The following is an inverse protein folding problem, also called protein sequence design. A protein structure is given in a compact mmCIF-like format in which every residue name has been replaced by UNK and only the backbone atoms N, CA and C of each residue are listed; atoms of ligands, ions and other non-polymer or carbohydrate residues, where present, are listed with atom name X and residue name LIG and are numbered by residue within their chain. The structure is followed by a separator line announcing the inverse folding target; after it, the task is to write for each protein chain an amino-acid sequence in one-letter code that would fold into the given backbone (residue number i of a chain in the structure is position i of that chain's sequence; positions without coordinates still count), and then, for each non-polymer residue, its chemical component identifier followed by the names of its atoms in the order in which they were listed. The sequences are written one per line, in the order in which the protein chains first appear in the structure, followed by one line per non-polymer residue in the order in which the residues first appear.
data_IF_608197473944
#
_entry.id   IF_608197473944
#
_cell.length_a   1.000
_cell.length_b   1.000
_cell.length_c   1.000
_cell.angle_alpha   90.00
_cell.angle_beta   90.00
_cell.angle_gamma   90.00
#
_symmetry.space_group_name_H-M   'P 1'
#
loop_
_entity.id
_entity.type
_entity.pdbx_description
1 polymer ?
#
# COMPACT_ATOMS: atom_id res chain seq x y z
N UNK A 1 -8.46 0.80 10.94
CA UNK A 1 -9.70 1.41 10.53
C UNK A 1 -9.44 2.22 9.10
N UNK A 2 -10.32 2.24 8.21
CA UNK A 2 -10.10 3.29 6.76
C UNK A 2 -10.88 4.20 7.01
N UNK A 3 -10.30 4.93 5.97
CA UNK A 3 -11.58 6.51 5.41
C UNK A 3 -11.66 6.21 4.25
N UNK A 4 -13.03 6.60 3.56
CA UNK A 4 -13.41 6.78 2.61
C UNK A 4 -13.66 7.92 2.03
N UNK A 5 -12.92 9.04 1.08
CA UNK A 5 -13.39 10.56 0.75
C UNK A 5 -13.75 10.42 -0.36
N UNK A 6 -15.10 11.21 -0.68
CA UNK A 6 -15.61 11.11 -2.02
C UNK A 6 -15.56 13.17 -2.09
N UNK A 7 -15.06 13.22 -3.22
CA UNK A 7 -14.79 14.84 -3.50
C UNK A 7 -16.02 14.95 -4.96
N UNK A 8 -15.79 15.88 -5.67
CA UNK A 8 -16.42 16.22 -6.65
C UNK A 8 -16.04 15.51 -7.71
N UNK A 9 -14.98 15.12 -7.98
CA UNK A 9 -14.71 14.32 -9.43
C UNK A 9 -14.46 13.28 -8.93
N UNK A 10 -13.62 12.64 -8.21
CA UNK A 10 -13.23 11.70 -7.50
C UNK A 10 -12.94 11.00 -6.29
N UNK A 11 -13.13 9.94 -5.73
CA UNK A 11 -13.24 9.27 -4.54
C UNK A 11 -11.47 8.74 -4.45
N UNK A 12 -11.33 8.86 -2.79
CA UNK A 12 -10.10 7.96 -2.21
C UNK A 12 -10.53 7.25 -1.32
N UNK A 13 -9.67 6.26 -0.98
CA UNK A 13 -9.77 5.50 0.04
C UNK A 13 -8.33 5.63 0.91
N UNK A 14 -8.54 5.67 2.31
CA UNK A 14 -7.60 5.52 3.39
C UNK A 14 -7.26 5.23 4.09
N UNK A 15 -6.25 3.70 3.95
CA UNK A 15 -6.27 2.66 4.81
C UNK A 15 -4.98 2.72 5.39
N UNK A 16 -4.27 3.31 6.54
CA UNK A 16 -3.10 3.20 7.13
C UNK A 16 -3.26 2.46 8.16
N UNK A 17 -1.98 1.66 8.88
CA UNK A 17 -1.89 0.92 9.97
C UNK A 17 -3.35 -0.24 10.52
N UNK A 18 -3.52 -0.74 9.31
CA UNK A 18 -4.02 -2.14 9.34
C UNK A 18 -3.80 -3.82 9.46
N UNK A 19 -4.21 -4.53 10.05
CA UNK A 19 -3.52 -6.26 9.82
C UNK A 19 -3.86 -6.54 8.77
N UNK A 20 -3.41 -7.66 8.07
CA UNK A 20 -3.60 -8.49 7.11
C UNK A 20 -4.87 -8.51 6.32
N UNK A 21 -4.59 -8.46 4.86
CA UNK A 21 -6.05 -7.85 4.12
C UNK A 21 -6.80 -9.69 4.39
N UNK A 22 -6.01 -10.88 4.34
CA UNK A 22 -6.58 -11.74 4.73
C UNK A 22 -7.70 -12.31 6.07
N UNK A 23 -7.91 -11.64 6.56
CA UNK A 23 -8.32 -11.30 8.19
C UNK A 23 -9.12 -10.25 7.86
N UNK A 24 -9.20 -9.36 6.83
CA UNK A 24 -10.66 -8.25 6.85
C UNK A 24 -11.85 -8.97 6.25
N UNK A 25 -12.65 -8.63 7.10
CA UNK A 25 -13.91 -9.00 6.42
C UNK A 25 -14.45 -8.23 5.45
N UNK A 26 -13.97 -7.37 4.53
CA UNK A 26 -14.29 -6.33 3.67
C UNK A 26 -13.44 -7.01 2.71
N UNK A 27 -13.71 -6.98 1.15
CA UNK A 27 -12.55 -7.28 -0.06
C UNK A 27 -11.90 -6.34 -0.29
N UNK A 28 -10.53 -5.79 -0.02
CA UNK A 28 -9.99 -4.91 -0.70
C UNK A 28 -9.72 -4.73 -1.84
N UNK A 29 -9.78 -5.59 -2.43
CA UNK A 29 -9.86 -5.81 -3.95
C UNK A 29 -11.31 -4.92 -4.69
N UNK A 30 -12.43 -5.29 -4.09
CA UNK A 30 -13.40 -4.79 -4.29
C UNK A 30 -13.54 -3.20 -4.00
N UNK A 31 -13.09 -2.71 -2.84
CA UNK A 31 -12.68 -1.21 -2.60
C UNK A 31 -11.55 -0.65 -3.54
N UNK A 32 -10.30 -1.48 -3.54
CA UNK A 32 -9.72 -0.70 -4.68
C UNK A 32 -10.33 -0.20 -6.03
N UNK A 33 -11.02 -1.42 -6.56
CA UNK A 33 -11.72 -1.08 -8.06
C UNK A 33 -12.95 -0.02 -8.20
N UNK A 34 -13.31 0.07 -6.86
CA UNK A 34 -14.60 0.81 -6.71
C UNK A 34 -14.24 2.66 -6.30
N UNK A 35 -12.20 2.57 -5.84
CA UNK A 35 -12.01 3.52 -5.59
C UNK A 35 -10.87 4.55 -6.97
N UNK A 36 -11.15 5.98 -7.00
CA UNK A 36 -10.26 6.33 -8.20
C UNK A 36 -8.52 6.35 -7.66
N UNK A 37 -8.61 6.81 -6.18
CA UNK A 37 -6.90 6.85 -5.30
C UNK A 37 -7.45 5.93 -4.18
N UNK A 38 -6.03 5.18 -4.11
CA UNK A 38 -6.37 4.02 -3.00
C UNK A 38 -4.49 4.50 -2.10
N UNK A 39 -4.88 4.73 -1.14
CA UNK A 39 -3.59 5.21 0.16
C UNK A 39 -3.81 3.68 1.03
N UNK A 40 -2.61 2.58 0.57
CA UNK A 40 -2.58 1.50 1.75
C UNK A 40 -1.72 1.36 2.47
N UNK A 41 -1.88 0.48 3.56
CA UNK A 41 -0.45 0.39 4.65
C UNK A 41 0.29 -0.16 3.83
N UNK A 42 1.37 0.62 3.76
CA UNK A 42 2.95 -0.14 3.46
C UNK A 42 4.05 0.38 4.81
N UNK A 43 3.86 -0.17 5.62
CA UNK A 43 4.93 -0.14 6.90
C UNK A 43 6.01 -0.92 7.09
N UNK A 44 5.84 -2.58 6.33
CA UNK A 44 6.91 -3.20 5.68
C UNK A 44 6.92 -3.30 4.26
N UNK A 45 7.64 -3.64 3.91
CA UNK A 45 7.90 -4.04 2.11
C UNK A 45 7.71 -5.72 2.61
N UNK A 46 8.59 -6.84 3.38
CA UNK A 46 8.13 -7.86 3.19
C UNK A 46 8.85 -8.62 4.42
N UNK A 47 8.70 -10.18 4.73
CA UNK A 47 9.03 -10.91 5.80
C UNK A 47 10.37 -10.83 6.49
N UNK A 48 11.28 -10.11 5.60
CA UNK A 48 12.64 -10.27 5.66
C UNK A 48 13.52 -8.58 6.40
N UNK A 49 12.70 -7.87 6.69
CA UNK A 49 12.64 -6.84 6.39
C UNK A 49 13.72 -6.63 8.00
N UNK A 50 13.52 -6.97 9.11
CA UNK A 50 13.78 -7.14 10.14
C UNK A 50 14.83 -8.35 10.29
N UNK A 51 15.90 -8.01 10.05
CA UNK A 51 16.49 -9.44 10.65
C UNK A 51 16.57 -10.05 11.80
N UNK A 52 16.82 -11.35 11.77
CA UNK A 52 16.99 -11.98 13.15
C UNK A 52 15.33 -12.08 13.80
N UNK A 53 14.39 -11.44 13.45
CA UNK A 53 12.73 -11.21 14.10
C UNK A 53 11.88 -11.94 13.04
N UNK A 54 10.95 -12.86 14.45
CA UNK A 54 9.89 -13.49 13.25
C UNK A 54 8.67 -12.18 12.91
N UNK A 55 8.67 -12.29 11.50
CA UNK A 55 7.57 -10.89 10.78
C UNK A 55 6.17 -12.04 10.92
N UNK A 56 6.35 -12.86 11.02
CA UNK A 56 4.81 -13.77 10.24
C UNK A 56 3.76 -13.60 11.46
N UNK A 57 4.11 -13.11 12.20
CA UNK A 57 3.38 -11.93 13.13
C UNK A 57 2.43 -10.55 13.49
N UNK A 58 3.46 -10.32 12.71
CA UNK A 58 3.33 -8.50 12.49
C UNK A 58 1.62 -8.31 11.74
N UNK A 59 1.26 -7.82 12.74
CA UNK A 59 -0.43 -7.66 11.99
C UNK A 59 -0.87 -6.20 11.11
N UNK A 60 0.26 -6.18 9.94
CA UNK A 60 0.18 -5.55 8.93
C UNK A 60 0.29 -6.34 7.45
N UNK A 61 -0.45 -5.74 6.64
CA UNK A 61 -0.34 -6.34 5.00
C UNK A 61 1.46 -5.85 4.53
N UNK A 62 2.30 -6.95 4.34
CA UNK A 62 3.25 -6.25 3.36
C UNK A 62 3.11 -6.11 2.38
N UNK A 63 3.53 -5.02 1.72
CA UNK A 63 4.06 -4.50 0.04
C UNK A 63 3.67 -5.18 -0.51
N UNK A 64 5.15 -6.01 -0.35
CA UNK A 64 4.89 -7.55 -1.14
C UNK A 64 3.68 -8.54 -1.52
N UNK A 65 2.80 -8.62 -0.63
CA UNK A 65 1.20 -9.05 -0.44
C UNK A 65 0.56 -8.13 -1.24
N UNK A 66 0.49 -6.96 -0.49
CA UNK A 66 -0.52 -6.10 -1.71
C UNK A 66 0.08 -6.16 -3.05
N UNK A 67 0.97 -6.30 -3.03
CA UNK A 67 1.52 -6.01 -4.96
C UNK A 67 1.28 -7.62 -5.47
N UNK A 68 1.24 -8.36 -4.77
CA UNK A 68 0.81 -9.59 -5.47
C UNK A 68 -0.92 -9.92 -5.80
N UNK A 69 -1.68 -9.11 -4.52
CA UNK A 69 -3.02 -9.28 -4.59
C UNK A 69 -3.41 -8.05 -5.97
N UNK A 70 -3.01 -7.68 -6.49
CA UNK A 70 -3.20 -6.59 -7.37
C UNK A 70 -2.34 -6.74 -8.46
N UNK A 71 -1.60 -7.88 -9.07
CA UNK A 71 -1.00 -7.87 -9.81
C UNK A 71 -1.45 -8.08 -10.96
N UNK A 72 -2.52 -8.54 -11.44
CA UNK A 72 -3.51 -8.07 -12.57
C UNK A 72 -4.59 -7.41 -12.71
N UNK A 73 -4.45 -6.16 -11.67
CA UNK A 73 -5.42 -5.00 -11.14
C UNK A 73 -5.01 -4.08 -12.59
N UNK A 74 -6.41 -3.23 -13.18
CA UNK A 74 -5.79 -2.04 -14.11
C UNK A 74 -6.04 -0.86 -12.42
N UNK A 75 -6.03 -1.07 -11.39
CA UNK A 75 -6.18 -0.07 -10.63
C UNK A 75 -4.66 0.12 -10.03
N UNK A 76 -3.83 -0.77 -10.42
CA UNK A 76 -2.21 -0.06 -9.55
C UNK A 76 -1.75 0.91 -9.67
N UNK A 77 -1.75 1.81 -10.69
CA UNK A 77 -1.74 2.86 -10.74
C UNK A 77 -2.20 3.29 -9.77
N UNK A 78 -3.01 3.12 -9.28
CA UNK A 78 -4.02 4.43 -8.14
C UNK A 78 -3.24 3.55 -6.91
N UNK A 79 -2.64 2.96 -6.48
CA UNK A 79 -2.40 2.61 -5.39
C UNK A 79 -1.39 3.23 -4.85
N UNK A 80 -1.30 3.85 -4.20
CA UNK A 80 -0.08 4.50 -3.14
C UNK A 80 0.32 3.79 -1.65
N UNK A 81 1.33 3.46 -1.88
CA UNK A 81 1.88 2.67 -0.27
C UNK A 81 2.50 4.21 0.56
N UNK A 82 1.93 4.06 1.76
CA UNK A 82 2.02 5.10 2.60
C UNK A 82 2.56 4.49 4.52
N UNK A 83 2.74 5.49 5.41
CA UNK A 83 3.07 4.87 6.49
C UNK A 83 4.29 4.17 6.51
N UNK A 84 5.05 3.93 5.62
CA UNK A 84 6.27 3.05 5.81
C UNK A 84 7.10 3.59 6.60
N UNK A 85 7.61 2.43 7.57
CA UNK A 85 8.13 2.02 8.67
C UNK A 85 9.76 2.74 8.33
N UNK A 86 10.48 3.12 9.42
CA UNK A 86 12.06 3.71 8.69
C UNK A 86 12.67 2.47 8.71
N UNK A 87 12.10 1.14 8.32
CA UNK A 87 13.32 0.21 8.18
C UNK A 87 12.93 -0.34 7.07
N UNK A 88 11.71 0.05 6.71
CA UNK A 88 11.28 0.19 5.18
C UNK A 88 12.26 0.30 3.91
N UNK A 89 12.80 -0.67 3.23
CA UNK A 89 13.55 -0.15 2.24
C UNK A 89 13.50 0.63 1.11
N UNK A 90 12.06 0.31 0.53
CA UNK A 90 11.09 1.13 -0.07
C UNK A 90 11.09 2.65 0.06
N UNK A 91 11.55 3.15 1.26
CA UNK A 91 11.70 4.36 1.88
C UNK A 91 13.08 5.12 0.69
N UNK A 92 14.03 4.46 0.36
CA UNK A 92 14.91 4.77 -0.10
C UNK A 92 14.71 4.52 -1.73
N UNK A 93 14.76 5.89 -2.63
CA UNK A 93 14.32 5.62 -4.20
C UNK A 93 15.61 5.01 -4.77
N UNK A 94 16.66 4.74 -4.40
CA UNK A 94 17.61 4.06 -4.87
C UNK A 94 17.81 2.87 -4.50
N UNK A 95 16.64 2.21 -3.58
CA UNK A 95 16.88 0.49 -3.35
C UNK A 95 16.44 0.12 -4.67
N UNK A 96 16.44 -1.38 -4.75
CA UNK A 96 15.64 -2.32 -5.27
C UNK A 96 14.33 -2.39 -5.12
N UNK A 97 13.78 -2.55 -3.95
CA UNK A 97 12.75 -2.55 -3.24
C UNK A 97 12.23 -1.55 -3.99
N UNK A 98 12.10 -0.31 -3.82
CA UNK A 98 11.28 0.76 -4.31
C UNK A 98 11.66 0.52 -6.04
N UNK A 99 12.36 0.56 -6.10
CA UNK A 99 12.55 0.20 -7.45
C UNK A 99 11.37 -0.99 -8.67
N UNK A 100 11.67 -1.88 -7.79
CA UNK A 100 10.23 -2.98 -7.82
C UNK A 100 8.88 -2.37 -7.41
N UNK A 101 8.86 -1.72 -6.79
CA UNK A 101 7.27 -0.63 -6.58
C UNK A 101 7.07 -0.26 -7.48
N UNK A 102 7.80 0.63 -8.14
CA UNK A 102 7.77 1.53 -9.31
C UNK A 102 7.52 0.39 -10.55
N UNK A 103 8.46 -0.53 -10.80
CA UNK A 103 8.23 -1.27 -12.04
C UNK A 103 7.17 -2.00 -12.35
N UNK A 104 6.38 -2.37 -10.78
CA UNK A 104 4.96 -3.26 -10.89
C UNK A 104 4.06 -2.42 -11.26
N UNK A 105 4.15 -1.10 -11.60
CA UNK A 105 3.07 -0.42 -11.64
C UNK A 105 2.27 0.71 -10.61
N UNK A 106 2.81 0.13 -9.30
CA UNK A 106 2.32 0.81 -8.36
C UNK A 106 3.22 1.92 -7.83
N UNK A 107 3.03 2.72 -6.33
CA UNK A 107 3.46 4.35 -6.28
C UNK A 107 3.88 4.09 -4.98
N UNK A 108 4.65 4.73 -4.74
CA UNK A 108 5.25 5.19 -3.03
C UNK A 108 4.83 6.49 -2.51
N UNK A 109 3.55 6.65 -1.80
CA UNK A 109 3.55 8.18 -1.09
C UNK A 109 4.64 9.41 -1.33
N UNK A 110 4.48 10.32 -1.41
CA UNK A 110 5.78 11.39 -1.48
C UNK A 110 4.90 12.74 -0.40
N UNK A 111 5.75 13.04 0.15
CA UNK A 111 5.37 14.56 1.37
C UNK A 111 5.16 15.70 -0.21
N UNK A 112 4.00 16.06 0.30
CA UNK A 112 3.34 17.49 -0.34
C UNK A 112 2.92 16.52 -1.69
N UNK A 113 2.52 15.75 -1.80
CA UNK A 113 1.76 14.93 -3.31
C UNK A 113 0.55 15.56 -2.67
N UNK A 114 0.09 15.93 -4.07
CA UNK A 114 -1.57 16.29 -4.27
C UNK A 114 -2.32 15.12 -5.03
N UNK A 115 -3.62 14.62 -4.48
CA UNK A 115 -4.58 13.78 -5.41
C UNK A 115 -5.68 14.69 -5.85
N UNK A 116 -6.13 15.60 -6.84
CA UNK A 116 -7.35 15.63 -7.16
C UNK A 116 -8.89 14.93 -6.62
N UNK A 117 -9.10 15.91 -5.83
CA UNK A 117 -10.96 14.78 -6.15
C UNK A 117 -12.18 15.76 -6.30
#
# INVERSE_FOLDING_TARGET
MGFRIEGPSNSLVFIPDIDKWSKWQTDIVDIVENSDYSLLDGTFYDINELPGRDMSQIPHPFIVETMKLFKHSDKKDSIYFIHLNHTNPALNKDSLEYKKVIFNGFNISENGQILKL
#
